data_IF_978360600887
#
_entry.id   IF_978360600887
#
_cell.length_a   1.000
_cell.length_b   1.000
_cell.length_c   1.000
_cell.angle_alpha   90.00
_cell.angle_beta   90.00
_cell.angle_gamma   90.00
#
_symmetry.space_group_name_H-M   'P 1'
#
loop_
_entity.id
_entity.type
_entity.pdbx_description
1 polymer ?
#
# COMPACT_ATOMS: atom_id res chain seq x y z
N UNK A 1 8.84 -0.08 -24.09
CA UNK A 1 9.24 -1.20 -22.93
C UNK A 1 7.85 -1.71 -22.46
N UNK A 2 7.52 -3.05 -22.04
CA UNK A 2 6.89 -3.53 -21.65
C UNK A 2 6.74 -3.20 -20.15
N UNK A 3 6.13 -2.61 -19.54
CA UNK A 3 6.14 -2.04 -18.01
C UNK A 3 5.44 -3.17 -17.10
N UNK A 4 6.76 -3.73 -15.74
CA UNK A 4 6.59 -4.36 -15.27
C UNK A 4 5.15 -4.15 -13.73
N UNK A 5 3.91 -4.90 -13.71
CA UNK A 5 3.30 -5.04 -12.82
C UNK A 5 3.04 -5.93 -12.15
N UNK A 6 4.45 -6.85 -11.84
CA UNK A 6 4.42 -8.01 -10.89
C UNK A 6 4.83 -7.32 -9.86
N UNK A 7 5.41 -6.10 -9.43
CA UNK A 7 6.12 -5.72 -8.18
C UNK A 7 4.37 -5.37 -7.58
N UNK A 8 3.47 -5.19 -7.94
CA UNK A 8 2.35 -4.37 -7.19
C UNK A 8 1.69 -5.90 -5.92
N UNK A 9 1.90 -6.86 -6.02
CA UNK A 9 1.82 -8.07 -5.41
C UNK A 9 2.34 -7.56 -3.68
N UNK A 10 4.10 -6.68 -4.03
CA UNK A 10 4.22 -6.51 -2.48
C UNK A 10 4.11 -5.12 -2.53
N UNK A 11 3.36 -4.45 -2.65
CA UNK A 11 2.98 -2.59 -2.95
C UNK A 11 3.14 -2.57 -1.28
N UNK A 12 1.71 -3.05 -0.90
CA UNK A 12 1.43 -3.33 0.62
C UNK A 12 2.57 -2.70 1.92
N UNK A 13 3.61 -3.79 1.47
CA UNK A 13 4.66 -3.83 2.76
C UNK A 13 5.57 -1.84 1.99
N UNK A 14 5.89 -1.64 0.66
CA UNK A 14 6.11 -0.66 0.39
C UNK A 14 5.34 0.63 0.93
N UNK A 15 4.22 0.12 0.76
CA UNK A 15 3.39 1.70 1.84
C UNK A 15 3.95 2.19 2.97
N UNK A 16 4.39 0.31 3.31
CA UNK A 16 4.71 0.60 4.59
C UNK A 16 6.12 1.19 5.01
N UNK A 17 6.84 0.86 4.22
CA UNK A 17 8.25 1.33 4.17
C UNK A 17 8.36 2.83 4.38
N UNK A 18 7.49 3.53 3.02
CA UNK A 18 7.76 4.80 3.13
C UNK A 18 7.02 5.78 4.07
N UNK A 19 6.01 5.03 5.00
CA UNK A 19 5.45 5.91 6.25
C UNK A 19 6.72 5.30 7.41
N UNK A 20 7.51 4.47 7.50
CA UNK A 20 8.26 4.34 8.54
C UNK A 20 9.53 5.34 8.39
N UNK A 21 10.39 4.81 6.69
CA UNK A 21 11.18 5.74 6.48
C UNK A 21 10.93 7.40 6.80
N UNK A 22 9.43 7.88 6.78
CA UNK A 22 9.51 9.29 6.38
C UNK A 22 10.11 9.53 8.23
N UNK A 23 9.84 8.82 9.12
CA UNK A 23 10.44 8.68 10.71
C UNK A 23 11.89 8.86 10.41
N UNK A 24 12.56 8.35 9.57
CA UNK A 24 13.79 8.01 9.47
C UNK A 24 15.06 10.04 8.99
N UNK A 25 15.83 10.23 10.09
CA UNK A 25 16.69 11.45 9.56
C UNK A 25 17.75 10.85 8.45
N UNK A 26 17.95 11.66 8.01
CA UNK A 26 18.68 11.64 6.44
C UNK A 26 19.43 12.83 6.91
N UNK A 27 21.21 12.13 6.89
CA UNK A 27 22.35 13.19 7.10
C UNK A 27 22.45 14.43 6.50
N UNK A 28 22.48 15.71 6.93
CA UNK A 28 22.46 17.09 5.87
C UNK A 28 23.37 17.21 4.82
N UNK A 29 24.21 16.49 4.53
CA UNK A 29 25.09 16.08 3.28
C UNK A 29 24.43 15.74 2.43
N UNK A 30 23.44 14.44 2.52
CA UNK A 30 22.25 13.44 1.57
C UNK A 30 20.89 14.76 0.71
N UNK A 31 20.96 15.68 2.58
CA UNK A 31 19.85 16.32 2.34
C UNK A 31 20.10 17.66 1.71
N UNK A 32 21.27 18.25 2.04
CA UNK A 32 22.04 19.41 0.89
C UNK A 32 21.87 19.35 -0.70
N UNK A 33 22.16 17.72 -0.98
CA UNK A 33 22.22 17.43 -2.18
C UNK A 33 20.85 17.03 -3.09
N UNK A 34 20.03 17.71 -2.54
CA UNK A 34 18.71 17.34 -2.75
C UNK A 34 18.14 18.93 -3.09
N UNK A 35 18.85 20.24 -3.30
CA UNK A 35 18.52 21.67 -3.38
C UNK A 35 19.19 22.34 -4.77
N UNK A 36 18.47 23.42 -4.78
CA UNK A 36 19.08 24.08 -6.12
C UNK A 36 19.77 23.83 -7.45
N UNK A 37 18.60 23.42 -8.07
CA UNK A 37 18.81 23.84 -10.17
C UNK A 37 18.12 24.84 -10.32
N UNK A 38 18.54 25.42 -11.91
CA UNK A 38 17.24 25.57 -12.31
C UNK A 38 16.07 25.19 -12.55
N UNK A 39 14.78 25.51 -12.56
CA UNK A 39 13.53 24.96 -12.57
C UNK A 39 13.20 23.90 -11.43
N UNK A 40 13.77 24.08 -10.64
CA UNK A 40 13.85 23.16 -9.32
C UNK A 40 13.12 24.13 -7.93
N UNK A 41 11.53 23.97 -8.04
CA UNK A 41 10.70 23.87 -7.24
C UNK A 41 11.09 23.07 -5.94
N UNK A 42 10.31 24.00 -4.77
CA UNK A 42 10.07 23.01 -3.43
C UNK A 42 9.70 22.11 -3.01
N UNK A 43 8.97 21.58 -3.66
CA UNK A 43 8.27 20.06 -4.00
C UNK A 43 9.64 18.91 -4.26
N UNK A 44 10.30 19.58 -5.53
CA UNK A 44 11.27 18.52 -6.11
C UNK A 44 12.35 18.28 -4.84
N UNK A 45 12.61 19.33 -3.92
CA UNK A 45 13.40 19.18 -2.59
C UNK A 45 12.76 17.91 -1.99
N UNK A 46 11.74 18.06 -1.63
CA UNK A 46 10.73 17.34 -0.73
C UNK A 46 11.05 16.04 -1.26
N UNK A 47 10.16 15.96 -2.73
CA UNK A 47 10.78 14.50 -3.37
C UNK A 47 12.38 13.80 -3.33
N UNK A 48 12.92 14.28 -4.04
CA UNK A 48 14.34 14.22 -3.79
C UNK A 48 14.48 13.11 -2.12
N UNK A 49 14.73 14.14 -0.99
CA UNK A 49 14.65 14.14 0.44
C UNK A 49 13.80 12.60 0.50
N UNK A 50 12.38 12.56 0.52
CA UNK A 50 11.81 11.48 0.76
C UNK A 50 12.14 10.18 -0.16
N UNK A 51 12.44 10.64 -1.61
CA UNK A 51 13.32 9.23 -2.18
C UNK A 51 14.12 8.59 -1.29
N UNK A 52 15.72 9.18 -1.46
CA UNK A 52 17.00 8.48 -0.57
C UNK A 52 16.14 8.46 0.67
N UNK A 53 15.18 9.11 1.97
CA UNK A 53 14.80 8.33 2.82
C UNK A 53 14.30 6.75 2.72
N UNK A 54 13.30 6.35 1.77
CA UNK A 54 13.18 5.41 1.14
C UNK A 54 14.10 4.17 0.69
N UNK A 55 15.63 4.66 -0.17
CA UNK A 55 16.28 4.19 -0.11
C UNK A 55 16.97 3.40 0.91
N UNK A 56 17.22 4.07 1.66
CA UNK A 56 17.89 4.03 3.13
C UNK A 56 16.69 2.92 3.97
N UNK A 57 15.84 3.17 4.39
CA UNK A 57 15.24 2.29 4.73
C UNK A 57 15.18 1.28 4.62
N UNK A 58 14.82 0.97 2.99
CA UNK A 58 14.79 -0.48 2.34
C UNK A 58 16.21 -1.26 2.45
N UNK A 59 16.91 -0.25 2.21
CA UNK A 59 18.24 -1.05 2.20
C UNK A 59 19.17 -1.08 3.59
N UNK A 60 18.56 -0.75 4.62
CA UNK A 60 18.62 -1.39 6.53
C UNK A 60 18.16 -2.59 6.27
N UNK A 61 16.78 -3.12 5.80
CA UNK A 61 16.05 -4.29 5.82
C UNK A 61 17.35 -5.20 5.06
N UNK A 62 17.74 -4.97 3.79
CA UNK A 62 18.61 -5.91 3.36
C UNK A 62 19.60 -6.25 4.47
N UNK A 63 20.39 -5.47 5.31
CA UNK A 63 21.65 -5.80 6.09
C UNK A 63 20.76 -6.90 7.34
N UNK A 64 19.49 -6.25 8.02
CA UNK A 64 19.11 -6.58 9.09
C UNK A 64 18.98 -8.31 8.95
N UNK A 65 18.27 -8.54 7.07
CA UNK A 65 17.81 -9.97 7.22
C UNK A 65 16.56 -10.14 6.97
N UNK A 66 16.07 -8.82 7.52
CA UNK A 66 14.51 -8.95 6.85
C UNK A 66 13.65 -8.65 5.94
N UNK A 67 13.95 -9.50 5.13
CA UNK A 67 13.86 -9.85 3.83
C UNK A 67 12.77 -8.74 2.95
N UNK A 68 13.05 -8.38 1.94
CA UNK A 68 12.09 -9.07 0.87
C UNK A 68 13.42 -10.11 -0.49
N UNK A 69 13.20 -10.93 -0.33
CA UNK A 69 14.03 -12.03 -1.90
C UNK A 69 13.64 -11.45 -2.96
N UNK A 70 12.99 -10.69 -3.31
CA UNK A 70 12.09 -10.63 -4.44
C UNK A 70 13.29 -8.79 -5.15
N UNK A 71 13.40 -8.43 -6.63
CA UNK A 71 14.03 -7.43 -6.59
C UNK A 71 12.98 -6.34 -6.90
N UNK A 72 11.82 -6.72 -6.67
CA UNK A 72 10.85 -5.83 -6.53
C UNK A 72 10.49 -4.66 -6.22
N UNK A 73 10.90 -3.99 -4.74
CA UNK A 73 11.31 -2.69 -4.47
C UNK A 73 12.37 -1.58 -5.74
N UNK A 74 12.92 -1.98 -6.72
CA UNK A 74 13.45 -1.05 -7.67
C UNK A 74 12.30 -0.79 -8.63
N UNK A 75 11.57 -1.62 -9.45
CA UNK A 75 10.02 -1.43 -10.31
C UNK A 75 9.36 -0.71 -9.43
N UNK A 76 9.15 -0.87 -8.22
CA UNK A 76 8.52 0.04 -7.31
C UNK A 76 9.08 1.31 -7.02
N UNK A 77 10.41 1.58 -6.95
CA UNK A 77 11.02 2.65 -6.67
C UNK A 77 11.23 3.71 -7.95
N UNK A 78 10.76 3.09 -9.27
CA UNK A 78 10.45 3.64 -10.29
C UNK A 78 9.20 4.25 -10.57
N UNK A 79 8.64 3.46 -10.23
CA UNK A 79 7.05 3.25 -10.18
C UNK A 79 6.93 5.10 -9.00
N UNK A 80 7.54 4.79 -7.75
CA UNK A 80 7.16 5.79 -6.91
C UNK A 80 7.17 7.03 -7.71
N UNK A 81 8.59 7.24 -8.10
CA UNK A 81 9.46 8.76 -8.71
C UNK A 81 8.50 9.36 -9.56
N UNK A 82 7.90 8.31 -10.80
CA UNK A 82 6.74 8.70 -11.69
C UNK A 82 5.10 9.13 -11.32
N UNK A 83 5.32 8.24 -9.92
CA UNK A 83 3.98 8.66 -9.23
C UNK A 83 3.98 10.13 -8.50
N UNK A 84 4.94 10.66 -7.40
CA UNK A 84 5.15 11.32 -7.04
C UNK A 84 5.36 12.97 -8.05
N UNK A 85 6.48 12.97 -8.88
CA UNK A 85 6.42 13.98 -10.20
C UNK A 85 5.27 14.09 -10.97
N UNK A 86 4.39 12.93 -11.19
CA UNK A 86 3.25 13.27 -11.84
C UNK A 86 1.86 13.71 -10.90
N UNK A 87 2.17 13.87 -9.42
CA UNK A 87 1.13 14.68 -9.22
C UNK A 87 1.12 16.26 -9.17
N UNK A 88 2.22 16.78 -9.64
CA UNK A 88 2.77 18.00 -9.77
C UNK A 88 2.36 18.47 -11.43
N UNK A 89 1.42 19.49 -11.74
CA UNK A 89 1.52 19.62 -12.91
C UNK A 89 2.07 20.50 -13.73
N UNK A 90 2.55 20.95 -13.42
CA UNK A 90 4.22 21.92 -14.18
C UNK A 90 5.22 21.43 -13.82
N UNK A 91 5.54 19.87 -13.51
CA UNK A 91 6.89 19.30 -13.13
C UNK A 91 7.20 19.42 -14.14
N UNK A 92 8.28 19.41 -14.48
CA UNK A 92 9.47 20.02 -15.56
C UNK A 92 10.90 18.71 -15.53
N UNK A 93 10.42 17.79 -14.67
CA UNK A 93 11.73 16.34 -14.97
C UNK A 93 10.88 15.27 -14.84
N UNK A 94 11.33 14.21 -16.33
CA UNK A 94 11.16 12.85 -16.08
C UNK A 94 11.91 12.11 -14.73
N UNK A 95 10.93 11.08 -14.54
CA UNK A 95 11.40 10.41 -13.51
C UNK A 95 13.05 10.01 -13.72
N UNK A 96 13.49 9.23 -15.43
CA UNK A 96 14.39 9.36 -15.65
C UNK A 96 15.81 10.64 -15.06
N UNK A 97 15.30 11.84 -15.47
CA UNK A 97 16.15 12.81 -15.70
C UNK A 97 16.41 13.34 -14.69
N UNK A 98 15.00 12.92 -13.77
CA UNK A 98 15.22 13.69 -12.22
C UNK A 98 16.11 12.59 -11.35
N UNK A 99 16.01 11.42 -11.67
CA UNK A 99 17.11 10.20 -10.93
C UNK A 99 18.07 10.38 -11.87
N UNK A 100 18.58 10.50 -12.83
CA UNK A 100 20.12 11.21 -13.03
C UNK A 100 21.05 11.80 -12.25
N UNK A 101 20.07 13.29 -12.09
CA UNK A 101 20.50 14.51 -11.15
C UNK A 101 20.76 14.10 -10.25
N UNK A 102 19.68 13.34 -9.62
CA UNK A 102 19.94 13.14 -7.83
C UNK A 102 21.41 11.56 -7.98
N UNK A 103 21.72 11.07 -8.69
CA UNK A 103 22.24 10.10 -9.10
C UNK A 103 23.84 11.42 -8.87
N UNK A 104 24.00 12.10 -10.27
CA UNK A 104 25.01 13.08 -10.10
C UNK A 104 25.64 13.59 -9.35
N UNK A 105 24.85 13.71 -8.63
CA UNK A 105 25.13 15.09 -7.25
C UNK A 105 25.14 15.02 -5.76
N UNK A 106 24.93 13.02 -6.12
CA UNK A 106 25.14 12.55 -4.79
C UNK A 106 25.64 10.95 -5.08
N UNK A 107 26.42 11.05 -5.62
CA UNK A 107 27.32 9.64 -5.90
C UNK A 107 28.02 8.83 -4.80
N UNK A 108 28.37 9.42 -3.88
CA UNK A 108 28.50 8.80 -2.15
C UNK A 108 27.65 7.85 -1.89
N UNK A 109 25.56 8.74 -2.08
CA UNK A 109 24.77 8.13 -1.33
C UNK A 109 24.79 6.83 -2.45
N UNK A 110 24.31 7.01 -3.61
CA UNK A 110 24.37 6.03 -4.87
C UNK A 110 25.40 4.94 -4.72
N UNK A 111 26.75 5.31 -3.85
CA UNK A 111 27.62 3.81 -3.67
C UNK A 111 27.58 2.98 -2.54
N UNK A 112 26.49 3.40 -1.62
CA UNK A 112 26.51 3.21 -0.35
C UNK A 112 25.48 1.79 -0.46
N UNK A 113 23.94 2.92 -0.99
CA UNK A 113 22.71 2.18 -1.12
C UNK A 113 22.42 1.77 -2.22
N UNK A 114 21.46 1.01 -2.53
CA UNK A 114 21.21 0.47 -3.67
C UNK A 114 20.77 1.47 -4.98
N UNK A 115 21.02 1.23 -6.49
CA UNK A 115 20.76 1.96 -7.43
C UNK A 115 19.55 1.38 -8.30
N UNK A 116 18.57 2.40 -8.47
CA UNK A 116 17.70 2.10 -9.33
C UNK A 116 17.69 2.27 -10.66
N UNK A 117 16.62 1.51 -11.18
CA UNK A 117 16.81 1.11 -12.75
C UNK A 117 15.68 2.33 -13.50
N UNK A 118 15.83 3.94 -13.03
CA UNK A 118 14.81 4.51 -13.31
C UNK A 118 14.05 5.14 -15.02
N UNK A 119 13.62 5.13 -15.09
CA UNK A 119 13.42 5.33 -16.09
C UNK A 119 11.87 5.61 -16.42
N UNK A 120 11.34 6.41 -17.41
CA UNK A 120 9.79 7.16 -17.69
C UNK A 120 8.76 6.67 -17.97
N UNK A 121 7.77 6.42 -16.94
CA UNK A 121 6.48 5.16 -17.27
C UNK A 121 5.73 6.05 -18.28
N UNK A 122 5.42 5.17 -19.42
CA UNK A 122 4.04 5.78 -20.42
C UNK A 122 2.86 6.55 -19.30
N UNK A 123 1.87 7.46 -20.26
CA UNK A 123 1.06 8.36 -19.30
C UNK A 123 -0.05 6.76 -19.44
N UNK A 124 -0.36 6.20 -20.18
CA UNK A 124 -1.30 5.04 -20.13
C UNK A 124 -1.22 4.35 -18.96
N UNK A 125 0.10 3.63 -18.62
CA UNK A 125 0.79 2.70 -17.70
C UNK A 125 0.65 3.40 -16.50
N UNK A 126 1.03 4.37 -16.18
CA UNK A 126 1.09 5.45 -15.20
C UNK A 126 -0.12 5.03 -14.42
N UNK A 127 -1.17 5.88 -15.49
CA UNK A 127 -2.47 5.85 -15.12
C UNK A 127 -2.95 4.68 -14.81
N UNK A 128 -2.77 3.16 -14.97
CA UNK A 128 -3.29 1.95 -14.52
C UNK A 128 -2.78 1.68 -13.34
N UNK A 129 -0.89 1.97 -13.52
CA UNK A 129 -0.12 1.84 -12.17
C UNK A 129 -1.45 2.55 -11.02
N UNK A 130 -1.28 4.00 -11.21
CA UNK A 130 -2.07 4.54 -10.25
C UNK A 130 -3.47 4.41 -9.40
N UNK A 131 -4.11 3.36 -10.25
CA UNK A 131 -5.08 2.93 -10.02
C UNK A 131 -5.26 1.26 -8.81
N UNK A 132 -4.18 1.01 -9.36
CA UNK A 132 -3.36 -0.12 -8.80
C UNK A 132 -3.28 0.27 -7.45
N UNK A 133 -2.05 1.37 -7.28
CA UNK A 133 -1.57 1.80 -6.20
C UNK A 133 -2.98 2.32 -5.46
N UNK A 134 -3.90 2.64 -5.65
CA UNK A 134 -4.93 3.17 -4.71
C UNK A 134 -5.66 2.02 -3.87
N UNK A 135 -5.96 0.90 -5.05
CA UNK A 135 -6.24 -0.28 -4.29
C UNK A 135 -5.84 -0.84 -3.24
N UNK A 136 -4.25 -0.70 -3.32
CA UNK A 136 -3.17 -1.26 -2.45
C UNK A 136 -2.64 -0.25 -1.09
N UNK A 137 -3.31 1.17 -1.34
CA UNK A 137 -3.30 1.89 -0.33
C UNK A 137 -4.63 1.38 0.18
N UNK A 138 -5.87 0.99 0.05
CA UNK A 138 -6.65 0.92 1.11
C UNK A 138 -6.75 -0.49 2.05
N UNK A 139 -5.90 -1.42 0.56
CA UNK A 139 -5.54 -2.70 1.52
C UNK A 139 -4.62 -2.13 2.74
N UNK A 140 -3.94 -1.49 2.60
CA UNK A 140 -2.76 -1.62 3.29
C UNK A 140 -3.63 -0.38 4.70
N UNK A 141 -4.46 0.37 4.59
CA UNK A 141 -5.67 0.78 5.37
C UNK A 141 -6.16 -0.22 6.51
N UNK A 142 -7.05 -0.93 5.55
CA UNK A 142 -7.19 -2.48 6.30
C UNK A 142 -6.69 -2.94 6.97
N UNK A 143 -5.47 -3.36 6.69
CA UNK A 143 -4.09 -4.09 7.16
C UNK A 143 -3.46 -3.71 8.18
N UNK A 144 -3.46 -2.48 8.63
CA UNK A 144 -3.03 -1.90 9.71
C UNK A 144 -3.64 -0.99 10.34
N UNK A 145 -4.98 -0.98 10.22
CA UNK A 145 -6.14 -0.26 10.68
C UNK A 145 -6.11 -1.51 12.26
N UNK A 146 -6.68 -0.87 13.45
CA UNK A 146 -7.00 -1.99 14.82
C UNK A 146 -8.23 -2.35 14.75
N UNK A 147 -8.32 -3.42 14.91
CA UNK A 147 -9.69 -3.79 14.44
C UNK A 147 -10.75 -3.59 15.52
N UNK A 148 -10.66 -3.01 17.00
CA UNK A 148 -11.24 -2.19 17.92
C UNK A 148 -12.22 -0.97 17.49
N UNK A 149 -11.95 -0.63 15.87
CA UNK A 149 -12.48 0.52 15.55
C UNK A 149 -13.12 0.00 13.86
N UNK A 150 -14.33 -0.82 13.87
CA UNK A 150 -15.09 -1.45 13.33
C UNK A 150 -15.69 -0.44 12.25
N UNK A 151 -16.43 0.80 12.38
CA UNK A 151 -17.12 1.65 11.24
C UNK A 151 -15.97 2.40 10.36
N UNK A 152 -14.47 2.07 10.73
CA UNK A 152 -13.29 2.71 10.27
C UNK A 152 -12.99 1.71 9.11
N UNK A 153 -13.35 0.54 9.27
CA UNK A 153 -12.60 -0.77 8.33
C UNK A 153 -13.47 -1.31 7.71
N UNK A 154 -14.59 -1.24 8.06
CA UNK A 154 -15.89 -1.18 6.79
C UNK A 154 -15.87 -0.59 5.75
N UNK A 155 -15.97 0.62 6.32
CA UNK A 155 -15.98 1.52 5.27
C UNK A 155 -14.93 1.88 4.23
N UNK A 156 -13.28 1.16 4.17
CA UNK A 156 -12.65 0.66 3.41
C UNK A 156 -12.06 -0.10 2.65
N UNK A 157 -13.38 -1.14 3.42
CA UNK A 157 -13.36 -2.47 2.70
C UNK A 157 -14.31 -2.07 1.51
N UNK A 158 -15.76 -1.29 1.84
CA UNK A 158 -16.77 -0.92 0.95
C UNK A 158 -15.77 -0.46 -0.23
N UNK A 159 -15.17 0.99 0.31
CA UNK A 159 -14.32 1.69 -0.96
C UNK A 159 -13.66 1.26 -1.60
N UNK A 160 -13.00 -0.18 -1.46
CA UNK A 160 -12.18 -0.95 -1.83
C UNK A 160 -12.85 -1.99 -2.91
N UNK A 161 -13.64 -2.73 -2.24
CA UNK A 161 -14.47 -2.90 -3.30
C UNK A 161 -14.72 -2.52 -4.66
N UNK A 162 -15.72 -1.15 -4.12
CA UNK A 162 -16.34 -0.51 -5.40
C UNK A 162 -15.21 -0.17 -6.35
N UNK A 163 -14.09 0.35 -5.81
CA UNK A 163 -13.24 0.83 -6.91
C UNK A 163 -12.51 -0.24 -7.60
N UNK A 164 -12.39 -1.35 -6.82
CA UNK A 164 -11.89 -2.91 -7.78
C UNK A 164 -13.03 -3.37 -8.97
N UNK A 165 -13.95 -3.27 -8.24
CA UNK A 165 -15.10 -3.73 -9.23
C UNK A 165 -15.76 -3.03 -10.28
N UNK A 166 -15.34 -1.47 -10.13
CA UNK A 166 -15.23 -0.28 -11.77
C UNK A 166 -14.10 -0.75 -12.49
N UNK A 167 -13.13 -0.73 -11.56
CA UNK A 167 -12.00 -1.07 -12.58
C UNK A 167 -11.58 -2.65 -13.70
N UNK A 168 -12.20 -3.49 -12.50
CA UNK A 168 -11.92 -5.08 -13.20
C UNK A 168 -13.42 -5.43 -14.54
N UNK A 169 -14.43 -4.23 -14.46
CA UNK A 169 -15.25 -4.23 -15.52
C UNK A 169 -14.61 -3.42 -17.39
N UNK A 170 -13.17 -2.81 -16.88
CA UNK A 170 -12.48 -2.40 -17.80
C UNK A 170 -11.93 -3.45 -18.81
N UNK A 171 -11.61 -4.71 -17.93
CA UNK A 171 -10.63 -5.84 -18.74
C UNK A 171 -12.27 -6.10 -20.20
N UNK A 172 -11.10 -5.95 -20.85
CA UNK A 172 -12.19 -6.93 -21.98
C UNK A 172 -12.06 -8.24 -21.79
N UNK A 173 -12.76 -9.08 -22.91
CA UNK A 173 -12.98 -11.04 -22.65
C UNK A 173 -11.55 -11.09 -23.77
N UNK A 174 -10.88 -12.09 -23.55
CA UNK A 174 -9.46 -12.13 -24.87
C UNK A 174 -8.43 -11.05 -24.75
N UNK A 175 -8.24 -9.76 -24.09
CA UNK A 175 -7.57 -8.99 -24.14
C UNK A 175 -6.57 -8.81 -22.62
N UNK A 176 -5.14 -9.76 -23.05
CA UNK A 176 -4.36 -9.66 -22.02
C UNK A 176 -3.91 -8.23 -21.76
N UNK A 177 -4.08 -7.98 -20.47
CA UNK A 177 -3.66 -5.72 -20.27
C UNK A 177 -2.48 -6.73 -18.72
N UNK A 178 -1.45 -6.28 -18.64
CA UNK A 178 -1.07 -6.44 -17.84
C UNK A 178 -1.34 -5.91 -16.27
N UNK A 179 -2.19 -4.96 -16.30
CA UNK A 179 -3.27 -4.32 -15.24
C UNK A 179 -4.43 -5.10 -15.06
N UNK A 180 -4.61 -5.80 -16.12
CA UNK A 180 -6.25 -6.76 -15.68
C UNK A 180 -5.62 -7.72 -14.91
N UNK A 181 -4.03 -8.51 -15.10
CA UNK A 181 -3.43 -9.41 -14.66
C UNK A 181 -3.20 -9.10 -12.96
N UNK A 182 -2.79 -8.02 -12.93
CA UNK A 182 -2.62 -7.20 -11.79
C UNK A 182 -3.63 -7.41 -11.17
N UNK A 183 -4.85 -6.97 -11.42
CA UNK A 183 -6.07 -6.52 -10.76
C UNK A 183 -6.43 -8.22 -10.10
N UNK A 184 -6.05 -9.13 -10.53
CA UNK A 184 -6.52 -10.58 -10.27
C UNK A 184 -5.86 -11.10 -8.91
N UNK A 185 -4.24 -10.66 -9.49
CA UNK A 185 -3.40 -10.44 -7.99
C UNK A 185 -3.86 -9.75 -7.01
N UNK A 186 -4.37 -8.63 -7.48
CA UNK A 186 -4.96 -7.87 -5.94
C UNK A 186 -6.35 -8.73 -5.16
N UNK A 187 -7.04 -9.01 -6.17
CA UNK A 187 -8.60 -9.94 -5.83
C UNK A 187 -7.42 -10.96 -4.70
N UNK A 188 -6.85 -11.58 -5.08
CA UNK A 188 -6.25 -13.04 -4.77
C UNK A 188 -6.18 -12.55 -3.12
N UNK A 189 -5.16 -11.34 -3.20
CA UNK A 189 -4.42 -10.89 -2.18
C UNK A 189 -5.65 -10.53 -1.02
N UNK A 190 -6.18 -9.26 -1.77
CA UNK A 190 -7.32 -9.26 -0.70
C UNK A 190 -8.37 -10.28 -0.10
N UNK A 191 -8.65 -11.41 -0.86
CA UNK A 191 -9.05 -12.35 -0.49
C UNK A 191 -8.69 -12.91 0.61
N UNK A 192 -7.36 -13.27 0.89
CA UNK A 192 -6.56 -13.61 1.55
C UNK A 192 -6.61 -12.74 2.91
N UNK A 193 -6.34 -11.36 2.78
CA UNK A 193 -6.65 -10.39 4.06
C UNK A 193 -7.68 -10.52 4.86
N UNK A 194 -9.05 -10.94 3.57
CA UNK A 194 -10.12 -10.88 4.03
C UNK A 194 -10.51 -12.46 5.16
N UNK A 195 -10.37 -13.63 5.11
CA UNK A 195 -9.83 -14.81 5.92
C UNK A 195 -9.34 -14.15 7.49
N UNK A 196 -7.76 -13.16 7.05
CA UNK A 196 -7.09 -13.32 7.96
C UNK A 196 -7.81 -11.69 9.47
N UNK A 197 -8.82 -11.15 9.13
CA UNK A 197 -9.21 -9.91 9.50
C UNK A 197 -10.56 -10.09 9.82
N UNK A 198 -10.84 -9.61 11.29
CA UNK A 198 -12.39 -10.00 11.88
C UNK A 198 -13.22 -8.86 11.26
N UNK A 199 -12.32 -7.71 10.98
CA UNK A 199 -13.31 -6.77 9.80
C UNK A 199 -13.88 -7.38 9.23
N UNK A 200 -13.44 -8.17 7.59
CA UNK A 200 -14.54 -8.51 6.85
C UNK A 200 -14.90 -9.83 6.89
N UNK A 201 -15.08 -10.26 8.29
CA UNK A 201 -15.85 -11.75 8.18
C UNK A 201 -17.68 -11.63 7.81
N UNK A 202 -18.31 -10.47 8.62
CA UNK A 202 -19.92 -10.76 8.59
C UNK A 202 -20.25 -9.56 7.74
N UNK A 203 -19.80 -9.13 6.46
CA UNK A 203 -20.45 -7.92 5.82
C UNK A 203 -20.09 -7.94 4.32
N UNK A 204 -19.01 -7.99 3.83
CA UNK A 204 -18.14 -8.02 2.69
C UNK A 204 -18.10 -9.27 1.70
N UNK A 205 -18.96 -9.34 0.43
CA UNK A 205 -18.36 -10.05 -0.17
C UNK A 205 -17.46 -9.90 -1.13
N UNK A 206 -16.60 -11.49 -1.02
CA UNK A 206 -15.91 -12.08 -2.32
C UNK A 206 -15.44 -10.54 -3.12
N UNK A 207 -14.29 -10.19 -3.26
CA UNK A 207 -13.93 -9.48 -4.59
C UNK A 207 -14.33 -10.19 -6.14
N UNK A 208 -15.11 -9.56 -7.16
CA UNK A 208 -15.65 -10.56 -8.34
C UNK A 208 -14.49 -11.31 -8.61
N UNK A 209 -14.71 -11.96 -9.36
CA UNK A 209 -14.17 -12.27 -11.02
C UNK A 209 -14.24 -11.69 -12.23
N UNK A 210 -13.83 -11.91 -13.11
CA UNK A 210 -13.72 -11.08 -14.41
C UNK A 210 -15.39 -11.73 -14.50
N UNK A 211 -15.63 -12.92 -14.80
CA UNK A 211 -16.84 -13.87 -15.28
C UNK A 211 -18.03 -13.53 -14.37
N UNK A 212 -17.74 -13.23 -13.01
CA UNK A 212 -18.70 -12.83 -12.17
C UNK A 212 -19.30 -10.96 -12.71
N UNK A 213 -18.21 -10.70 -12.86
CA UNK A 213 -18.68 -9.09 -13.34
C UNK A 213 -19.26 -8.74 -14.72
N UNK A 214 -19.00 -9.51 -15.70
CA UNK A 214 -19.65 -9.86 -17.13
C UNK A 214 -21.00 -10.53 -16.69
N UNK A 215 -21.47 -11.26 -16.12
CA UNK A 215 -22.65 -12.01 -15.53
C UNK A 215 -23.45 -11.01 -14.60
N UNK A 216 -22.94 -10.10 -13.66
CA UNK A 216 -23.48 -9.31 -13.38
C UNK A 216 -24.21 -8.15 -14.22
N UNK A 217 -23.06 -7.75 -15.28
CA UNK A 217 -23.50 -6.20 -16.05
C UNK A 217 -24.65 -7.11 -17.06
N UNK A 218 -24.83 -8.07 -17.60
CA UNK A 218 -25.65 -9.03 -18.49
C UNK A 218 -26.73 -8.77 -18.10
N UNK A 219 -26.98 -9.71 -16.62
CA UNK A 219 -27.94 -9.40 -15.57
C UNK A 219 -28.77 -7.94 -15.37
N UNK A 220 -28.03 -6.81 -15.06
CA UNK A 220 -28.28 -5.08 -15.18
C UNK A 220 -29.32 -4.69 -16.49
N UNK A 221 -28.77 -5.42 -17.58
CA UNK A 221 -28.87 -4.69 -18.93
C UNK A 221 -30.38 -5.44 -19.57
N UNK A 222 -30.22 -6.52 -19.11
CA UNK A 222 -31.75 -7.53 -19.25
C UNK A 222 -32.84 -6.87 -18.29
N UNK A 223 -32.68 -6.82 -16.96
CA UNK A 223 -33.71 -5.64 -16.29
C UNK A 223 -34.39 -4.32 -16.98
N UNK A 224 -33.06 -3.74 -17.24
CA UNK A 224 -33.27 -2.42 -18.24
C UNK A 224 -34.53 -2.83 -19.45
N UNK A 225 -34.21 -3.48 -20.32
CA UNK A 225 -35.06 -3.90 -21.44
C UNK A 225 -36.19 -4.33 -21.07
N UNK A 226 -36.91 -5.04 -20.10
CA UNK A 226 -38.47 -5.56 -19.63
C UNK A 226 -39.33 -4.04 -19.38
N UNK A 227 -38.81 -2.85 -18.46
CA UNK A 227 -39.58 -1.83 -18.25
C UNK A 227 -40.30 -0.45 -19.02
N UNK A 228 -40.23 -0.84 -20.80
CA UNK A 228 -40.70 -0.57 -21.66
C UNK A 228 -41.86 -1.36 -22.33
N UNK A 229 -42.85 -1.81 -21.75
CA UNK A 229 -44.45 -2.15 -22.09
C UNK A 229 -45.48 -2.45 -21.41
N UNK A 230 -46.38 -1.62 -21.18
CA UNK A 230 -47.60 -1.67 -20.47
C UNK A 230 -48.15 -0.58 -20.31
N UNK A 231 -49.42 0.30 -20.69
CA UNK A 231 -50.28 1.08 -20.53
C UNK A 231 -51.69 0.53 -20.60
N UNK A 232 -52.33 0.26 -19.21
CA UNK A 232 -53.96 0.49 -18.73
C UNK A 232 -54.94 0.13 -19.33
N UNK A 233 -56.17 -0.29 -19.36
CA UNK A 233 -56.94 -0.01 -18.00
C UNK A 233 -58.00 -0.80 -16.65
N UNK A 234 -58.28 -0.10 -15.79
CA UNK A 234 -59.28 0.23 -14.43
C UNK A 234 -60.20 -0.77 -14.98
N UNK A 235 -60.99 -0.60 -13.74
CA UNK A 235 -61.74 -1.43 -12.80
C UNK A 235 -62.35 -1.75 -11.45
N UNK A 236 -62.91 -0.71 -10.37
CA UNK A 236 -63.78 -0.57 -9.55
C UNK A 236 -63.96 -1.75 -8.58
N UNK A 237 -63.79 -1.19 -7.13
CA UNK A 237 -64.50 -1.16 -5.85
C UNK A 237 -64.55 -2.47 -4.84
N UNK A 238 -64.56 -2.07 -3.69
CA UNK A 238 -65.27 -2.48 -2.33
C UNK A 238 -65.53 -3.80 -1.21
N UNK A 239 -65.50 -3.47 -0.04
CA UNK A 239 -65.77 -4.34 0.70
C UNK A 239 -65.07 -5.04 2.33
N UNK A 240 -64.62 -5.26 3.23
CA UNK A 240 -65.13 -5.12 4.36
C UNK A 240 -65.62 -6.31 5.01
N UNK A 241 -64.81 -6.43 6.02
CA UNK A 241 -65.49 -6.29 7.50
C UNK A 241 -63.75 -7.24 8.39
N UNK A 242 -63.44 -6.87 9.48
CA UNK A 242 -64.40 -7.17 10.81
C UNK A 242 -63.54 -8.41 11.47
N UNK A 243 -62.43 -8.26 12.36
CA UNK A 243 -62.31 -8.24 13.94
C UNK A 243 -62.73 -9.52 14.55
N UNK A 244 -61.66 -9.87 15.40
CA UNK A 244 -61.69 -10.04 16.86
C UNK A 244 -60.61 -10.38 17.45
N UNK A 245 -60.39 -10.08 18.48
CA UNK A 245 -59.09 -10.06 20.06
C UNK A 245 -59.59 -11.54 20.67
N UNK A 246 -58.70 -11.99 21.71
CA UNK A 246 -58.14 -11.64 22.20
C UNK A 246 -57.64 -12.90 23.44
N UNK A 247 -56.64 -12.51 24.27
CA UNK A 247 -55.78 -13.37 25.53
C UNK A 247 -54.93 -14.72 25.18
N UNK A 248 -53.56 -14.08 25.82
CA UNK A 248 -53.31 -14.38 27.34
C UNK A 248 -52.68 -15.27 27.80
N UNK A 249 -51.78 -15.89 28.29
CA UNK A 249 -50.56 -15.12 29.35
C UNK A 249 -49.40 -15.97 29.73
N UNK A 250 -48.56 -15.14 30.22
CA UNK A 250 -47.89 -15.76 31.36
C UNK A 250 -46.17 -15.84 31.20
N UNK A 251 -45.26 -14.69 31.78
CA UNK A 251 -44.38 -14.28 31.81
C UNK A 251 -43.42 -15.25 32.75
N UNK A 252 -42.37 -15.96 32.09
CA UNK A 252 -41.05 -16.38 32.92
C UNK A 252 -39.93 -15.67 32.23
N UNK A 253 -39.60 -14.31 32.50
CA UNK A 253 -38.38 -13.87 32.60
C UNK A 253 -37.43 -13.96 34.09
N UNK A 254 -37.14 -15.18 34.61
CA UNK A 254 -35.92 -14.90 35.64
C UNK A 254 -34.93 -16.03 35.41
N UNK A 255 -33.78 -15.86 35.29
CA UNK A 255 -33.06 -17.07 35.51
C UNK A 255 -32.58 -17.15 34.46
N UNK A 256 -31.79 -16.82 33.66
CA UNK A 256 -30.37 -16.78 32.99
C UNK A 256 -29.36 -15.43 32.57
N UNK A 257 -29.23 -14.31 33.56
CA UNK A 257 -27.95 -13.76 33.28
C UNK A 257 -26.92 -14.24 34.21
N UNK A 258 -26.10 -14.75 33.47
CA UNK A 258 -25.06 -15.39 34.08
C UNK A 258 -24.12 -16.48 33.78
N UNK A 259 -24.57 -16.79 32.37
CA UNK A 259 -23.64 -17.77 31.78
C UNK A 259 -22.85 -17.37 30.38
N UNK A 260 -23.65 -15.99 29.71
CA UNK A 260 -23.09 -15.45 28.94
C UNK A 260 -21.50 -14.13 28.73
N UNK A 261 -21.97 -14.33 29.47
CA UNK A 261 -20.12 -13.05 30.45
C UNK A 261 -18.67 -14.71 30.51
N UNK A 262 -19.35 -15.62 30.71
CA UNK A 262 -18.03 -16.73 30.96
C UNK A 262 -17.76 -16.90 29.84
N UNK A 263 -18.83 -17.62 28.31
CA UNK A 263 -18.15 -17.97 27.59
C UNK A 263 -17.70 -17.03 26.33
N UNK A 264 -17.70 -15.79 26.74
CA UNK A 264 -17.13 -14.64 25.72
C UNK A 264 -15.21 -14.72 26.60
N UNK A 265 -15.35 -14.69 27.59
CA UNK A 265 -14.04 -14.55 28.34
C UNK A 265 -13.26 -15.91 27.45
N UNK A 266 -13.66 -16.88 27.94
CA UNK A 266 -12.83 -18.14 27.26
C UNK A 266 -12.53 -17.96 25.97
N UNK A 267 -13.65 -17.86 25.26
CA UNK A 267 -13.17 -17.87 23.50
C UNK A 267 -11.83 -16.82 23.45
N UNK A 268 -11.81 -15.31 23.89
CA UNK A 268 -10.82 -14.52 24.12
C UNK A 268 -9.67 -14.86 24.46
N UNK A 269 -9.61 -15.56 25.40
CA UNK A 269 -8.23 -16.33 26.23
C UNK A 269 -8.04 -17.22 25.10
N UNK A 270 -8.52 -18.39 24.82
CA UNK A 270 -8.36 -19.75 23.95
C UNK A 270 -7.72 -18.78 22.86
N UNK A 271 -8.47 -17.51 21.83
CA UNK A 271 -8.19 -16.72 20.92
C UNK A 271 -6.74 -16.31 20.97
N UNK A 272 -6.04 -15.67 22.18
CA UNK A 272 -4.73 -15.26 22.60
C UNK A 272 -4.01 -16.78 23.00
N UNK A 273 -4.04 -17.74 22.98
CA UNK A 273 -3.66 -19.06 23.15
C UNK A 273 -3.64 -20.48 21.77
N UNK A 274 -4.17 -19.72 20.96
CA UNK A 274 -4.66 -20.81 19.32
C UNK A 274 -3.63 -19.89 18.54
N UNK A 275 -3.34 -21.06 17.68
CA UNK A 275 -2.11 -20.83 16.60
C UNK A 275 -2.45 -18.94 15.80
N UNK A 276 -3.21 -19.18 15.77
CA UNK A 276 -3.76 -17.51 15.37
C UNK A 276 -3.64 -16.28 15.99
N UNK A 277 -3.93 -16.22 17.46
CA UNK A 277 -3.28 -15.33 18.28
C UNK A 277 -2.01 -15.18 18.65
N UNK A 278 -1.09 -16.31 17.68
CA UNK A 278 0.19 -16.17 18.20
C UNK A 278 0.69 -15.04 17.07
N UNK A 279 -0.05 -14.97 16.25
CA UNK A 279 0.95 -14.34 14.78
C UNK A 279 0.37 -12.68 14.93
N UNK A 280 -0.84 -12.41 14.94
CA UNK A 280 -0.74 -10.83 16.14
C UNK A 280 0.13 -10.29 16.89
N UNK A 281 0.58 -11.11 17.77
CA UNK A 281 1.62 -10.87 19.30
C UNK A 281 2.96 -10.80 18.63
N UNK A 282 3.04 -11.39 17.47
CA UNK A 282 4.39 -11.82 16.51
C UNK A 282 4.21 -10.41 16.12
N UNK A 283 3.03 -9.75 15.14
CA UNK A 283 3.24 -8.72 14.43
C UNK A 283 3.25 -7.61 15.32
N UNK A 284 2.72 -7.30 16.57
CA UNK A 284 3.22 -6.34 17.33
C UNK A 284 4.37 -6.38 18.27
N UNK A 285 5.52 -7.38 18.69
CA UNK A 285 6.55 -7.65 18.55
C UNK A 285 7.62 -6.90 17.83
N UNK A 286 7.24 -8.09 16.54
CA UNK A 286 8.10 -7.85 15.25
C UNK A 286 8.13 -5.80 14.89
N UNK A 287 7.21 -5.11 14.87
CA UNK A 287 7.28 -4.00 14.67
C UNK A 287 8.36 -3.08 15.89
N UNK A 288 8.04 -3.64 17.07
CA UNK A 288 8.87 -2.91 18.30
C UNK A 288 10.25 -3.22 18.04
N UNK A 289 10.48 -4.76 18.09
CA UNK A 289 11.72 -4.87 17.40
C UNK A 289 12.54 -4.68 16.46
N UNK A 290 12.26 -4.42 15.52
CA UNK A 290 12.49 -4.12 13.64
C UNK A 290 13.36 -2.81 13.91
N UNK A 291 12.04 -1.87 14.58
CA UNK A 291 12.25 -0.52 14.27
C UNK A 291 14.08 -0.30 15.18
N UNK A 292 13.96 -0.81 16.37
CA UNK A 292 14.94 -0.94 17.20
C UNK A 292 15.84 -0.80 16.68
N UNK A 293 16.43 -2.07 16.00
CA UNK A 293 17.12 -2.51 15.06
C UNK A 293 17.85 -2.17 13.88
N UNK A 294 17.13 -1.14 13.26
CA UNK A 294 16.95 -0.75 11.70
C UNK A 294 17.46 0.93 12.36
N UNK A 295 17.46 1.13 13.37
CA UNK A 295 17.97 2.23 13.90
C UNK A 295 18.77 2.30 14.39
N UNK A 296 19.37 1.94 15.10
CA UNK A 296 20.85 0.94 15.76
C UNK A 296 21.95 0.83 14.47
N UNK A 297 21.41 0.16 13.22
CA UNK A 297 22.18 -0.20 12.03
C UNK A 297 22.14 0.85 11.11
N UNK A 298 21.09 1.50 11.24
CA UNK A 298 21.50 3.31 10.39
C UNK A 298 22.44 3.75 11.12
N UNK A 299 22.73 3.91 12.19
CA UNK A 299 23.57 4.51 12.85
C UNK A 299 25.03 4.03 12.84
N UNK A 300 25.23 2.83 13.02
CA UNK A 300 26.33 2.33 12.33
C UNK A 300 27.03 2.67 11.08
N UNK A 301 25.91 2.56 9.81
CA UNK A 301 25.81 3.21 8.53
C UNK A 301 26.23 4.39 8.57
N UNK A 302 25.99 5.11 8.90
CA UNK A 302 26.14 6.47 9.30
C UNK A 302 27.49 6.75 9.53
N UNK A 303 27.90 5.95 10.65
CA UNK A 303 29.23 6.00 11.27
C UNK A 303 30.53 5.93 10.13
N UNK A 304 30.35 4.69 9.22
CA UNK A 304 31.08 4.31 8.29
C UNK A 304 31.07 5.18 7.12
N UNK A 305 30.01 5.44 6.32
CA UNK A 305 29.75 6.36 5.56
C UNK A 305 30.61 7.66 5.66
N UNK A 306 30.46 8.19 7.05
CA UNK A 306 31.45 9.60 7.38
C UNK A 306 32.84 9.48 7.56
N UNK A 307 32.97 7.95 7.92
CA UNK A 307 34.90 7.53 7.74
C UNK A 307 34.88 7.38 5.77
N UNK A 308 34.55 7.08 5.71
CA UNK A 308 34.56 6.82 3.72
C UNK A 308 34.65 8.14 3.40
N UNK A 309 34.01 9.15 3.85
CA UNK A 309 33.64 10.71 3.15
C UNK A 309 34.99 11.21 3.66
N UNK A 310 35.18 11.47 4.68
CA UNK A 310 36.26 11.75 5.10
C UNK A 310 37.96 11.24 4.43
N UNK A 311 37.48 9.56 4.63
CA UNK A 311 38.71 9.40 3.73
C UNK A 311 38.98 9.51 2.39
N UNK A 312 38.16 10.00 1.30
CA UNK A 312 37.93 10.21 0.30
C UNK A 312 38.33 11.47 0.01
N UNK A 313 37.83 12.37 0.92
CA UNK A 313 38.39 14.27 0.77
C UNK A 313 40.03 14.19 1.10
N UNK A 314 40.31 13.25 2.29
CA UNK A 314 41.45 13.13 2.45
C UNK A 314 42.38 12.96 1.27
N UNK A 315 42.43 11.82 0.60
CA UNK A 315 42.96 11.45 -0.98
C UNK A 315 42.74 12.58 -1.87
N UNK A 316 41.86 13.26 -1.93
CA UNK A 316 41.88 14.63 -2.55
C UNK A 316 42.57 15.67 -2.67
N UNK A 317 42.95 15.81 -2.09
CA UNK A 317 44.21 16.99 -1.48
C UNK A 317 45.23 16.35 -0.96
N UNK A 318 45.51 15.24 -0.53
CA UNK A 318 47.03 14.83 -0.91
C UNK A 318 48.14 14.72 -1.55
N UNK A 319 48.58 15.73 -1.77
CA UNK A 319 49.81 15.97 -2.71
C UNK A 319 51.14 16.25 -2.31
N UNK A 320 51.76 15.18 -1.51
CA UNK A 320 52.82 15.68 -1.09
C UNK A 320 53.96 16.17 -2.32
N UNK A 321 54.35 16.93 -1.62
CA UNK A 321 55.75 18.13 -2.36
C UNK A 321 56.75 17.09 -2.08
N UNK A 322 57.95 16.57 -2.32
CA UNK A 322 58.92 16.06 -2.08
C UNK A 322 60.02 17.07 -2.43
N UNK A 323 60.38 18.35 -1.59
CA UNK A 323 61.40 18.77 -2.24
C UNK A 323 62.74 18.23 -1.62
N UNK A 324 63.40 18.05 -3.18
CA UNK A 324 65.36 17.96 -3.63
C UNK A 324 65.44 18.81 -2.84
N UNK A 325 66.47 18.65 -1.95
CA UNK A 325 67.71 19.36 -1.43
C UNK A 325 68.63 19.06 -2.32
N UNK A 326 69.26 19.39 -3.59
CA UNK A 326 70.39 19.40 -4.31
C UNK A 326 71.26 20.03 -3.26
N UNK A 327 73.02 18.81 -3.24
CA UNK A 327 74.23 18.80 -2.94
C UNK A 327 74.92 19.77 -2.12
#
# INVERSE_FOLDING_TARGET
MVEDYTFFKDTYNYIEDEKDASNEELPSVYTNNCSKLPDWEEYHTAICIKFKKVIKYINSKFITGEFYHDTTYKPYMNFWLNYQLGQHNNNKFTAKNFYDIMKERDPGFFAIYFNNDAHDISENDLNDMKKLYGLYKLYYDIWAMNYSITDGCINKAKECFSLYKNLIQTCAPGVKKNFCEALLKFRDAYNTLKSETECLNEELSELPSYDQVISLSQKLTKDSEHKQEQVQPEGREIISSVSTELSSENNNILKTVGSTLGASAVFFSAYMFTPLGSWVRRKIQRKKANVGDLKEQSHKLLDISEKQYQNYDKMKYGISYESFADS
#
